data_IF_098666706019
#
_entry.id   IF_098666706019
#
_cell.length_a   1.000
_cell.length_b   1.000
_cell.length_c   1.000
_cell.angle_alpha   90.00
_cell.angle_beta   90.00
_cell.angle_gamma   90.00
#
_symmetry.space_group_name_H-M   'P 1'
#
loop_
_entity.id
_entity.type
_entity.pdbx_description
1 polymer ?
#
# COMPACT_ATOMS: atom_id res chain seq x y z
N UNK A 1 -20.89 9.08 -10.41
CA UNK A 1 -20.06 8.12 -10.11
C UNK A 1 -19.17 8.16 -9.07
N UNK A 2 -18.24 7.30 -7.65
CA UNK A 2 -18.00 7.66 -6.70
C UNK A 2 -16.07 7.68 -7.39
N UNK A 3 -15.43 8.68 -6.90
CA UNK A 3 -14.09 7.88 -7.75
C UNK A 3 -13.24 7.28 -6.69
N UNK A 4 -12.55 6.21 -6.45
CA UNK A 4 -11.68 5.74 -5.75
C UNK A 4 -10.54 6.80 -5.35
N UNK A 5 -10.63 7.00 -4.02
CA UNK A 5 -9.50 7.78 -3.14
C UNK A 5 -8.67 7.29 -2.51
N UNK A 6 -7.23 7.62 -2.15
CA UNK A 6 -6.27 6.84 -1.85
C UNK A 6 -5.94 7.77 -0.36
N UNK A 7 -6.45 7.56 0.93
CA UNK A 7 -6.40 8.18 2.11
C UNK A 7 -5.12 8.26 2.74
N UNK A 8 -4.25 9.06 2.87
CA UNK A 8 -2.89 9.61 3.47
C UNK A 8 -2.68 9.83 4.30
N UNK A 9 -1.76 8.98 5.58
CA UNK A 9 -1.46 9.97 6.43
C UNK A 9 -0.18 10.38 6.83
N UNK A 10 0.11 11.14 6.97
CA UNK A 10 1.36 11.99 7.10
C UNK A 10 2.42 11.84 8.50
N UNK A 11 3.66 11.93 8.01
CA UNK A 11 4.44 11.58 9.49
C UNK A 11 3.45 13.22 10.28
N UNK A 12 3.66 14.18 10.01
CA UNK A 12 3.01 14.68 10.88
C UNK A 12 1.53 15.21 11.21
N UNK A 13 1.40 14.02 11.07
CA UNK A 13 -0.56 13.46 11.30
C UNK A 13 -1.90 14.41 10.18
N UNK A 14 -1.00 14.79 9.39
CA UNK A 14 -1.67 15.98 8.04
C UNK A 14 -2.67 14.55 6.92
N UNK A 15 -3.99 14.08 6.66
CA UNK A 15 -4.49 13.83 5.94
C UNK A 15 -4.58 14.14 4.26
N UNK A 16 -4.35 13.49 4.11
CA UNK A 16 -4.31 13.54 2.73
C UNK A 16 -5.50 12.88 1.50
N UNK A 17 -6.32 13.04 0.75
CA UNK A 17 -6.72 12.14 0.07
C UNK A 17 -6.24 12.18 -1.39
N UNK A 18 -6.20 11.44 -2.05
CA UNK A 18 -5.54 10.86 -3.60
C UNK A 18 -6.29 10.63 -4.66
N UNK A 19 -6.71 11.49 -5.50
CA UNK A 19 -7.30 10.60 -6.56
C UNK A 19 -7.04 9.82 -7.05
N UNK A 20 -7.75 8.28 -7.89
CA UNK A 20 -7.08 7.51 -8.62
C UNK A 20 -7.40 7.57 -9.82
N UNK A 21 -6.10 7.23 -10.77
CA UNK A 21 -6.71 7.50 -12.58
C UNK A 21 -7.44 6.58 -12.65
N UNK A 22 -7.07 5.07 -11.90
CA UNK A 22 -7.99 4.20 -12.43
C UNK A 22 -8.36 3.78 -11.07
N UNK A 23 -10.02 3.35 -10.85
CA UNK A 23 -10.03 2.37 -9.38
C UNK A 23 -9.68 1.61 -9.27
N UNK A 24 -9.27 0.57 -10.19
CA UNK A 24 -8.95 -0.84 -9.53
C UNK A 24 -7.24 -0.93 -9.69
N UNK A 25 -6.31 -0.23 -9.98
CA UNK A 25 -4.93 -0.82 -9.30
C UNK A 25 -4.54 1.26 -9.09
N UNK A 26 -3.59 0.13 -8.03
CA UNK A 26 -2.52 1.29 -7.45
C UNK A 26 -1.52 1.14 -8.47
N UNK A 27 -0.82 2.01 -8.87
CA UNK A 27 0.13 2.58 -10.00
C UNK A 27 1.50 2.07 -9.54
N UNK A 28 2.38 0.99 -10.88
CA UNK A 28 3.93 1.12 -10.18
C UNK A 28 4.45 2.64 -9.73
N UNK A 29 5.29 2.46 -8.80
CA UNK A 29 6.36 3.34 -8.23
C UNK A 29 5.36 4.48 -7.42
N UNK A 30 4.24 4.44 -7.37
CA UNK A 30 3.27 5.45 -7.31
C UNK A 30 3.75 6.29 -5.36
N UNK A 31 4.43 5.88 -5.11
CA UNK A 31 4.57 5.65 -3.42
C UNK A 31 6.38 5.59 -2.86
N UNK A 32 7.08 5.18 -3.94
CA UNK A 32 8.13 4.95 -3.63
C UNK A 32 9.28 5.58 -3.21
N UNK A 33 9.45 5.80 -2.30
CA UNK A 33 10.55 6.77 -1.74
C UNK A 33 9.81 7.87 -0.63
N UNK A 34 8.71 7.48 -0.06
CA UNK A 34 7.97 8.34 0.50
C UNK A 34 8.02 8.58 1.50
N UNK A 35 9.52 8.96 2.63
CA UNK A 35 9.32 8.79 3.84
C UNK A 35 8.53 9.43 4.80
N UNK A 36 7.49 10.22 4.05
CA UNK A 36 6.64 11.48 4.39
C UNK A 36 5.29 10.68 5.28
N UNK A 37 5.03 9.43 4.28
CA UNK A 37 3.67 8.50 4.98
C UNK A 37 3.81 7.74 5.89
N UNK A 38 2.84 7.39 6.54
CA UNK A 38 3.03 6.58 7.87
C UNK A 38 2.11 5.43 7.81
N UNK A 39 0.43 6.10 6.97
CA UNK A 39 -0.51 5.03 6.74
C UNK A 39 -1.43 5.51 5.78
N UNK A 40 -1.28 4.27 5.03
CA UNK A 40 -2.36 4.08 3.46
C UNK A 40 -3.81 3.57 4.02
N UNK A 41 -4.53 4.15 3.06
CA UNK A 41 -6.08 3.14 3.20
C UNK A 41 -6.52 3.35 1.84
N UNK A 42 -6.58 2.02 1.39
CA UNK A 42 -6.78 1.96 -0.36
C UNK A 42 -8.50 1.67 -0.29
N UNK A 43 -8.85 2.26 -1.25
CA UNK A 43 -10.64 2.52 -1.29
C UNK A 43 -11.07 1.06 -1.94
N UNK A 44 -12.41 0.88 -1.69
CA UNK A 44 -13.09 -0.52 -2.54
C UNK A 44 -13.16 -0.32 -4.23
N UNK A 45 -12.57 -1.28 -4.68
CA UNK A 45 -12.35 -1.15 -5.83
C UNK A 45 -10.90 -1.80 -6.39
N UNK A 46 -10.24 -1.72 -5.38
CA UNK A 46 -8.47 -1.27 -5.87
C UNK A 46 -8.37 -3.13 -5.75
N UNK A 47 -8.18 -3.52 -7.39
CA UNK A 47 -7.65 -5.13 -7.28
C UNK A 47 -6.10 -5.29 -6.89
N UNK A 48 -5.48 -4.87 -7.50
CA UNK A 48 -4.26 -5.13 -7.96
C UNK A 48 -3.16 -3.88 -7.56
N UNK A 49 -1.95 -4.22 -6.60
CA UNK A 49 -1.12 -3.70 -6.64
C UNK A 49 -0.11 -3.35 -7.09
N UNK A 50 0.38 -2.48 -7.61
CA UNK A 50 1.58 -2.46 -8.63
C UNK A 50 3.06 -2.71 -8.27
N UNK A 51 3.97 -3.08 -8.64
CA UNK A 51 5.24 -3.15 -8.55
C UNK A 51 5.96 -2.05 -7.80
N UNK A 52 7.09 -2.26 -7.01
CA UNK A 52 7.34 -1.01 -6.06
C UNK A 52 6.46 0.07 -6.01
N UNK A 53 5.00 0.19 -5.56
CA UNK A 53 4.30 1.03 -5.36
C UNK A 53 4.47 1.37 -4.64
N UNK A 54 4.98 1.19 -3.42
CA UNK A 54 5.28 1.57 -1.92
C UNK A 54 7.04 1.10 -1.59
N UNK A 55 7.53 0.92 -2.50
CA UNK A 55 9.10 0.72 -2.12
C UNK A 55 9.84 1.58 -1.19
N UNK A 56 10.10 1.27 -0.24
CA UNK A 56 11.25 2.14 0.85
C UNK A 56 10.36 3.12 1.42
N UNK A 57 9.15 3.06 1.68
CA UNK A 57 8.32 3.74 2.78
C UNK A 57 8.78 3.83 3.96
N UNK A 58 9.83 4.72 4.17
CA UNK A 58 10.25 3.77 5.73
C UNK A 58 9.67 4.14 7.11
N UNK A 59 8.72 5.06 6.93
CA UNK A 59 7.91 5.68 7.97
C UNK A 59 6.56 4.80 7.79
N UNK A 60 5.65 4.11 6.72
CA UNK A 60 4.99 3.52 6.42
C UNK A 60 4.97 2.44 7.89
N UNK A 61 3.49 2.38 8.45
CA UNK A 61 3.35 1.71 9.82
C UNK A 61 2.13 0.80 9.49
N UNK A 62 1.09 1.01 8.69
CA UNK A 62 0.11 0.55 8.28
C UNK A 62 -0.55 0.80 6.99
N UNK A 63 -0.85 -0.32 6.19
CA UNK A 63 -1.71 -0.46 5.06
C UNK A 63 -3.16 -1.15 5.04
N UNK A 64 -4.22 -0.30 4.79
CA UNK A 64 -5.92 -1.06 5.36
C UNK A 64 -6.06 -1.67 3.89
N UNK A 65 -6.15 -2.54 3.41
CA UNK A 65 -6.42 -3.40 2.18
C UNK A 65 -7.89 -3.29 2.33
N UNK A 66 -8.57 -3.20 0.95
CA UNK A 66 -9.86 -3.42 0.60
C UNK A 66 -10.23 -4.86 0.43
N UNK A 67 -11.46 -5.13 0.69
CA UNK A 67 -11.99 -6.57 0.06
C UNK A 67 -11.63 -6.93 -1.39
N UNK A 68 -11.51 -5.90 -1.91
CA UNK A 68 -11.79 -6.31 -3.38
C UNK A 68 -10.43 -6.86 -4.25
N UNK A 69 -9.27 -6.63 -2.81
CA UNK A 69 -8.09 -6.86 -3.20
C UNK A 69 -7.54 -8.32 -3.94
N UNK A 70 -6.54 -8.55 -5.15
CA UNK A 70 -6.96 -9.42 -5.57
C UNK A 70 -5.09 -9.94 -6.25
N UNK A 71 -4.48 -8.66 -5.93
CA UNK A 71 -2.98 -9.16 -6.14
C UNK A 71 -2.44 -8.06 -5.79
N UNK A 72 -0.70 -8.44 -4.98
CA UNK A 72 -0.06 -7.39 -4.56
C UNK A 72 1.55 -7.52 -5.23
N UNK A 73 1.69 -6.87 -6.30
CA UNK A 73 2.47 -7.16 -7.02
C UNK A 73 4.02 -7.59 -6.56
N UNK A 74 4.68 -7.68 -7.52
CA UNK A 74 6.43 -7.59 -7.08
C UNK A 74 7.27 -6.61 -6.57
N UNK A 75 7.68 -6.91 -5.32
CA UNK A 75 8.36 -5.64 -4.56
C UNK A 75 7.64 -4.13 -4.15
N UNK A 76 6.29 -4.76 -4.05
CA UNK A 76 5.04 -3.50 -3.96
C UNK A 76 5.86 -2.84 -2.84
N UNK A 77 6.07 -3.34 -1.28
CA UNK A 77 6.46 -2.68 0.16
C UNK A 77 7.73 -3.35 0.09
N UNK A 78 8.79 -3.67 -0.46
CA UNK A 78 10.09 -4.08 -0.24
C UNK A 78 10.42 -2.83 0.66
N UNK A 79 11.31 -3.43 1.73
CA UNK A 79 11.78 -2.38 2.32
C UNK A 79 11.18 -1.12 3.45
N UNK A 80 9.80 -1.73 3.71
CA UNK A 80 9.13 -0.93 4.54
C UNK A 80 9.40 -1.58 5.99
N UNK A 81 10.50 -0.69 6.19
CA UNK A 81 10.90 -1.35 7.43
C UNK A 81 11.08 -1.07 8.81
N UNK A 82 9.47 -0.24 8.96
CA UNK A 82 8.69 0.12 10.26
C UNK A 82 7.18 -0.38 9.82
N UNK A 83 7.06 -1.10 8.45
CA UNK A 83 5.52 -1.57 7.91
C UNK A 83 5.48 -3.05 9.53
N UNK A 84 4.34 -2.63 10.15
CA UNK A 84 4.03 -3.24 11.28
C UNK A 84 2.57 -3.88 11.06
N UNK A 85 1.08 -3.88 10.40
CA UNK A 85 0.23 -3.82 10.14
C UNK A 85 -0.02 -3.43 8.41
N UNK A 86 -0.87 -5.14 7.26
CA UNK A 86 -0.62 -5.03 6.35
C UNK A 86 -1.83 -6.65 6.35
N UNK A 87 -3.16 -6.54 6.25
CA UNK A 87 -3.76 -7.60 6.99
C UNK A 87 -4.71 -7.52 5.66
N UNK A 88 -4.09 -8.48 4.75
CA UNK A 88 -5.16 -8.73 3.37
C UNK A 88 -6.09 -9.86 3.51
N UNK A 89 -7.16 -10.24 2.63
CA UNK A 89 -7.92 -11.03 2.73
C UNK A 89 -7.34 -12.71 1.88
N UNK A 90 -7.99 -13.60 2.53
CA UNK A 90 -7.24 -15.23 2.00
C UNK A 90 -7.93 -15.17 0.62
N UNK A 91 -6.64 -15.84 -0.13
CA UNK A 91 -6.47 -16.00 -1.44
C UNK A 91 -6.00 -14.56 -2.44
N UNK A 92 -5.48 -13.62 -1.41
CA UNK A 92 -4.85 -12.62 -2.11
C UNK A 92 -3.75 -12.77 -3.16
N UNK A 93 -3.49 -13.30 -4.18
CA UNK A 93 -2.15 -13.33 -4.95
C UNK A 93 -0.97 -12.66 -4.16
N UNK A 94 0.29 -12.67 -3.62
CA UNK A 94 0.93 -11.88 -3.23
C UNK A 94 2.50 -12.72 -3.63
N UNK A 95 3.30 -11.70 -4.05
CA UNK A 95 4.69 -12.19 -4.95
C UNK A 95 5.32 -12.04 -4.09
N UNK A 96 6.35 -13.36 -3.92
CA UNK A 96 7.38 -13.65 -2.55
C UNK A 96 8.07 -12.56 -2.65
N UNK A 97 8.55 -11.34 -3.44
CA UNK A 97 9.03 -10.35 -2.96
C UNK A 97 8.27 -9.28 -2.29
N UNK A 98 6.88 -9.31 -2.19
CA UNK A 98 5.74 -8.07 -1.95
C UNK A 98 7.08 -7.36 -0.40
N UNK A 99 7.16 -7.92 0.71
CA UNK A 99 7.30 -7.41 1.83
C UNK A 99 8.47 -8.00 2.10
N UNK A 100 9.23 -8.02 0.94
CA UNK A 100 10.99 -8.35 1.55
C UNK A 100 11.37 -6.69 2.12
N UNK A 101 12.11 -7.31 3.07
CA UNK A 101 12.78 -6.51 3.93
C UNK A 101 11.92 -5.56 5.11
N UNK A 102 10.51 -6.35 5.07
CA UNK A 102 9.33 -5.32 6.41
C UNK A 102 9.67 -6.48 7.61
N UNK A 103 10.48 -5.60 8.42
CA UNK A 103 11.60 -6.67 9.45
C UNK A 103 10.35 -6.50 10.42
N UNK A 104 9.29 -5.32 10.88
CA UNK A 104 8.38 -5.79 11.76
C UNK A 104 7.40 -5.93 11.73
N UNK A 105 7.16 -6.43 10.66
CA UNK A 105 5.86 -6.60 9.74
C UNK A 105 5.33 -8.59 10.40
N UNK A 106 4.17 -8.83 11.32
CA UNK A 106 4.12 -9.67 12.16
C UNK A 106 3.31 -10.45 10.91
N UNK A 107 3.55 -12.13 10.76
CA UNK A 107 2.90 -12.74 10.03
C UNK A 107 1.73 -13.94 10.43
#
# INVERSE_FOLDING_TARGET
MKRGRIKVTLYNRTLKEIDMSDFSYISEDIFSNRSDVVKIELPEGVKKIGNNAFENCNNLEEVIFPDSLEEIGQEAFINCVNLKSAVYKKGVKVDPTSFKGCIQLET
#
